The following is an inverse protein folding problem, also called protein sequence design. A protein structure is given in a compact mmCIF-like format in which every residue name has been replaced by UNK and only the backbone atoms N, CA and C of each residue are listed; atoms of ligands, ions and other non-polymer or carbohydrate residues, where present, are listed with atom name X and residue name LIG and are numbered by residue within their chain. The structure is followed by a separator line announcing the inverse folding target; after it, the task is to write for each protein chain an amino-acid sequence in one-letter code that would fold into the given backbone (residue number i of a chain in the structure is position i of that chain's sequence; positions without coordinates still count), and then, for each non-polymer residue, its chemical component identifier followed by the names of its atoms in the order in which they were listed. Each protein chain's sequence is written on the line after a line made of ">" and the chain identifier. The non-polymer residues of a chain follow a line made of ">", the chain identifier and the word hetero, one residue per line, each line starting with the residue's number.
data_IF_207093091661
#
_entry.id   IF_207093091661
#
_cell.length_a   1.000
_cell.length_b   1.000
_cell.length_c   1.000
_cell.angle_alpha   90.00
_cell.angle_beta   90.00
_cell.angle_gamma   90.00
#
_symmetry.space_group_name_H-M   'P 1'
#
loop_
_entity.id
_entity.type
_entity.pdbx_description
1 polymer ?
#
# COMPACT_ATOMS: atom_id res chain seq x y z
N UNK A 1 -15.72 11.29 27.58
CA UNK A 1 -14.95 12.11 26.32
C UNK A 1 -15.46 13.33 26.35
N UNK A 2 -14.74 14.40 26.43
CA UNK A 2 -14.93 15.44 26.36
C UNK A 2 -15.67 15.75 24.69
N UNK A 3 -16.86 16.59 24.62
CA UNK A 3 -17.20 16.75 23.75
C UNK A 3 -16.24 17.44 22.35
N UNK A 4 -15.01 18.26 22.70
CA UNK A 4 -14.01 18.82 22.00
C UNK A 4 -13.16 17.28 21.24
N UNK A 5 -12.71 17.05 22.47
CA UNK A 5 -12.10 15.70 21.80
C UNK A 5 -12.91 14.19 21.09
N UNK A 6 -13.98 14.48 21.27
CA UNK A 6 -14.92 13.85 20.35
C UNK A 6 -14.89 14.13 18.71
N UNK A 7 -14.94 15.34 18.91
CA UNK A 7 -14.88 16.09 17.61
C UNK A 7 -13.32 15.87 16.77
N UNK A 8 -12.69 15.84 17.52
CA UNK A 8 -11.34 15.86 16.61
C UNK A 8 -11.18 14.27 16.30
N UNK A 9 -11.23 13.75 16.90
CA UNK A 9 -11.05 11.99 16.60
C UNK A 9 -12.33 11.73 14.97
N UNK A 10 -13.28 12.28 15.55
CA UNK A 10 -14.09 12.15 14.12
C UNK A 10 -13.70 12.68 13.24
N UNK A 11 -13.06 13.97 12.99
CA UNK A 11 -12.32 14.86 11.86
C UNK A 11 -11.22 13.94 11.65
N UNK A 12 -10.49 13.46 12.47
CA UNK A 12 -8.93 12.45 12.14
C UNK A 12 -9.56 10.81 11.55
N UNK A 13 -10.12 10.64 11.95
CA UNK A 13 -10.89 9.44 11.25
C UNK A 13 -11.34 9.63 10.23
N UNK A 14 -12.24 10.70 9.76
CA UNK A 14 -12.37 11.42 8.60
C UNK A 14 -11.05 11.54 7.30
N UNK A 15 -9.80 12.08 7.93
CA UNK A 15 -9.08 12.36 7.31
C UNK A 15 -8.18 10.91 7.38
N UNK A 16 -7.34 10.25 8.10
CA UNK A 16 -7.40 8.56 7.80
C UNK A 16 -8.24 7.97 6.97
N UNK A 17 -9.42 8.02 6.43
CA UNK A 17 -10.28 7.15 5.88
C UNK A 17 -10.02 8.04 4.57
N UNK A 18 -10.01 9.01 4.12
CA UNK A 18 -9.64 9.87 3.06
C UNK A 18 -8.38 9.55 2.59
N UNK A 19 -6.93 9.59 3.29
CA UNK A 19 -5.76 9.27 3.10
C UNK A 19 -5.73 7.74 2.35
N UNK A 20 -6.85 6.78 3.28
CA UNK A 20 -6.46 5.37 2.38
C UNK A 20 -7.25 5.33 1.63
N UNK A 21 -8.39 6.16 1.45
CA UNK A 21 -9.11 6.24 -0.07
C UNK A 21 -7.68 6.44 -1.28
N UNK A 22 -7.21 7.75 -1.05
CA UNK A 22 -6.13 8.10 -2.12
C UNK A 22 -4.92 6.76 -2.37
N UNK A 23 -4.61 6.51 -1.49
CA UNK A 23 -3.40 5.59 -0.98
C UNK A 23 -4.08 4.08 -2.23
N UNK A 24 -5.33 3.49 -1.44
CA UNK A 24 -6.02 2.81 -2.79
C UNK A 24 -6.26 2.76 -3.93
N UNK A 25 -6.26 4.11 -4.62
CA UNK A 25 -5.99 4.38 -5.93
C UNK A 25 -5.32 4.31 -5.92
N UNK A 26 -4.21 4.64 -5.79
CA UNK A 26 -2.56 4.59 -6.10
C UNK A 26 -2.20 3.50 -6.99
N UNK A 27 -2.68 2.29 -5.71
CA UNK A 27 -2.56 0.85 -5.44
C UNK A 27 -3.20 0.26 -6.53
N UNK A 28 -4.91 0.56 -6.86
CA UNK A 28 -5.25 -0.16 -8.04
C UNK A 28 -4.25 0.28 -9.53
N UNK A 29 -4.10 1.34 -9.57
CA UNK A 29 -3.32 2.00 -10.90
C UNK A 29 -1.48 0.91 -11.05
N UNK A 30 -1.29 0.96 -9.82
CA UNK A 30 -0.25 0.28 -9.88
C UNK A 30 -0.24 -0.98 -10.18
N UNK A 31 -1.26 -2.07 -9.40
CA UNK A 31 -2.01 -2.88 -9.76
C UNK A 31 -2.22 -3.15 -11.62
N UNK A 32 -2.72 -2.23 -11.86
CA UNK A 32 -3.03 -2.03 -13.72
C UNK A 32 -2.33 -2.12 -14.48
N UNK A 33 -1.14 -1.72 -13.79
CA UNK A 33 -0.16 -1.02 -14.60
C UNK A 33 0.91 -2.34 -14.96
N UNK A 34 0.94 -3.02 -13.70
CA UNK A 34 1.65 -4.02 -13.91
C UNK A 34 0.91 -5.27 -14.47
N UNK A 35 -0.29 -4.87 -14.66
CA UNK A 35 -1.22 -6.32 -15.23
C UNK A 35 -1.29 -5.84 -16.88
N UNK A 36 -0.95 -5.41 -16.96
CA UNK A 36 -0.52 -4.26 -18.63
C UNK A 36 0.68 -4.96 -18.89
N UNK A 37 1.68 -4.71 -18.10
CA UNK A 37 2.57 -4.96 -18.52
C UNK A 37 3.28 -6.78 -18.48
N UNK A 38 2.66 -7.33 -17.83
CA UNK A 38 2.30 -8.89 -17.97
C UNK A 38 1.82 -9.29 -18.92
N UNK A 39 0.70 -8.75 -19.76
CA UNK A 39 -0.22 -8.91 -20.90
C UNK A 39 0.83 -8.88 -22.07
N UNK A 40 1.33 -7.51 -22.01
CA UNK A 40 2.02 -6.90 -23.40
C UNK A 40 3.57 -7.67 -23.13
N UNK A 41 3.79 -8.20 -21.92
CA UNK A 41 5.22 -9.24 -22.05
C UNK A 41 4.59 -10.66 -22.68
N UNK A 42 3.30 -11.18 -22.47
CA UNK A 42 3.20 -12.85 -22.74
C UNK A 42 2.78 -12.38 -24.59
N UNK A 43 2.39 -11.34 -24.97
CA UNK A 43 2.16 -11.31 -26.34
C UNK A 43 3.81 -11.66 -26.96
N UNK A 44 4.67 -10.54 -26.81
CA UNK A 44 5.93 -10.39 -27.37
C UNK A 44 6.79 -11.66 -27.57
N UNK A 45 6.47 -12.35 -26.18
CA UNK A 45 7.14 -13.74 -26.21
C UNK A 45 6.73 -14.88 -27.38
N UNK A 46 5.32 -14.56 -27.57
CA UNK A 46 4.66 -15.42 -28.74
C UNK A 46 5.61 -14.59 -29.90
N UNK A 47 5.58 -13.65 -30.08
CA UNK A 47 6.35 -12.79 -31.68
C UNK A 47 7.34 -13.42 -31.57
N UNK A 48 8.32 -13.02 -30.32
CA UNK A 48 9.39 -13.40 -30.68
C UNK A 48 10.39 -14.91 -30.73
N UNK A 49 9.82 -15.68 -30.47
CA UNK A 49 10.12 -16.69 -30.75
C UNK A 49 10.58 -17.46 -31.77
N UNK A 50 11.77 -16.43 -32.61
CA UNK A 50 11.88 -16.98 -34.27
C UNK A 50 13.98 -16.52 -33.42
N UNK A 51 14.36 -16.12 -33.60
CA UNK A 51 15.89 -15.63 -33.49
C UNK A 51 17.06 -15.38 -32.39
N UNK A 52 16.89 -15.86 -31.31
CA UNK A 52 17.98 -16.18 -30.61
C UNK A 52 17.59 -16.35 -28.70
N UNK A 53 17.71 -17.72 -28.52
CA UNK A 53 17.60 -18.40 -27.01
C UNK A 53 18.21 -18.12 -26.22
N UNK A 54 18.90 -18.43 -25.90
CA UNK A 54 20.28 -18.37 -24.55
C UNK A 54 20.61 -17.29 -23.80
N UNK A 55 20.76 -16.06 -23.80
CA UNK A 55 20.62 -14.73 -23.28
C UNK A 55 20.08 -14.43 -22.53
N UNK A 56 18.70 -14.25 -23.49
CA UNK A 56 17.41 -14.16 -23.43
C UNK A 56 16.78 -14.52 -21.59
N UNK A 57 17.05 -15.42 -21.72
CA UNK A 57 15.90 -16.69 -20.78
C UNK A 57 16.48 -15.98 -19.63
N UNK A 58 17.72 -15.83 -19.07
CA UNK A 58 17.63 -15.51 -18.03
C UNK A 58 17.46 -14.43 -16.84
N UNK A 59 17.93 -12.70 -17.96
CA UNK A 59 17.37 -11.94 -17.47
C UNK A 59 15.49 -12.01 -17.29
N UNK A 60 15.18 -12.34 -18.32
CA UNK A 60 13.65 -12.73 -18.53
C UNK A 60 13.39 -13.00 -17.30
N UNK A 61 13.33 -14.25 -16.91
CA UNK A 61 12.98 -14.94 -15.78
C UNK A 61 13.18 -14.21 -14.22
N UNK A 62 13.98 -13.58 -14.28
CA UNK A 62 14.16 -12.50 -13.04
C UNK A 62 13.04 -11.45 -12.96
N UNK A 63 13.34 -10.45 -14.49
CA UNK A 63 12.34 -9.31 -14.38
C UNK A 63 11.09 -9.76 -14.21
N UNK A 64 10.15 -11.15 -14.75
CA UNK A 64 9.18 -11.78 -14.36
C UNK A 64 8.28 -11.71 -13.22
N UNK A 65 10.01 -12.73 -11.99
CA UNK A 65 9.54 -13.11 -11.41
C UNK A 65 9.22 -12.10 -10.22
N UNK A 66 9.76 -10.93 -10.55
CA UNK A 66 10.09 -9.24 -9.90
C UNK A 66 8.44 -8.58 -9.87
N UNK A 67 7.80 -8.59 -11.09
CA UNK A 67 6.96 -8.16 -11.70
C UNK A 67 5.81 -8.90 -10.84
N UNK A 68 5.80 -10.47 -10.74
CA UNK A 68 4.46 -11.41 -10.26
C UNK A 68 4.89 -11.27 -8.78
N UNK A 69 5.67 -11.36 -8.17
CA UNK A 69 5.85 -10.80 -6.95
C UNK A 69 5.53 -9.36 -6.42
N UNK A 70 5.71 -8.49 -7.15
CA UNK A 70 5.01 -7.25 -6.76
C UNK A 70 3.74 -7.05 -7.21
N UNK A 71 2.53 -7.67 -7.93
CA UNK A 71 1.42 -7.93 -8.22
C UNK A 71 0.97 -8.67 -6.83
N UNK A 72 1.22 -9.61 -6.46
CA UNK A 72 0.97 -10.47 -5.08
C UNK A 72 1.19 -9.47 -4.01
N UNK A 73 2.25 -8.92 -4.07
CA UNK A 73 2.20 -7.62 -2.82
C UNK A 73 1.57 -6.92 -3.02
N UNK A 74 0.92 -5.94 -4.27
CA UNK A 74 -0.01 -4.99 -4.33
C UNK A 74 -1.26 -5.73 -3.77
N UNK A 75 -1.19 -6.53 -4.38
CA UNK A 75 -2.68 -7.23 -4.41
C UNK A 75 -3.11 -8.13 -2.77
N UNK A 76 -2.17 -8.18 -1.83
CA UNK A 76 -1.80 -8.20 -0.42
C UNK A 76 -2.77 -6.68 0.07
N UNK A 77 -1.77 -5.82 -0.38
CA UNK A 77 -1.82 -4.55 0.40
C UNK A 77 -3.34 -3.74 -0.05
N UNK A 78 -4.07 -4.03 -0.96
CA UNK A 78 -5.03 -3.76 -1.29
C UNK A 78 -5.98 -4.51 -0.34
N UNK A 79 -5.79 -5.55 -0.10
CA UNK A 79 -6.66 -6.46 0.93
C UNK A 79 -6.74 -6.12 2.09
N UNK A 80 -5.82 -6.04 2.39
CA UNK A 80 -5.51 -4.74 3.76
C UNK A 80 -6.12 -3.34 4.15
N UNK A 81 -6.21 -3.01 2.87
CA UNK A 81 -6.88 -1.55 2.71
C UNK A 81 -7.93 -1.82 3.25
N UNK A 82 -9.19 -2.81 2.38
CA UNK A 82 -10.77 -2.96 2.73
C UNK A 82 -10.29 -3.55 4.46
N UNK A 83 -9.88 -4.06 5.08
CA UNK A 83 -9.88 -4.37 6.45
C UNK A 83 -9.74 -2.54 7.14
N UNK A 84 -8.97 -1.81 6.98
CA UNK A 84 -8.66 -1.24 7.19
C UNK A 84 -9.96 0.29 6.94
N UNK A 85 -10.88 0.07 5.83
CA UNK A 85 -11.70 1.40 5.53
C UNK A 85 -12.81 0.56 6.45
N UNK A 86 -12.79 -0.34 6.82
CA UNK A 86 -14.19 -0.86 8.39
C UNK A 86 -13.57 -0.44 9.85
N UNK A 87 -12.24 -0.50 10.21
CA UNK A 87 -12.34 -0.88 11.14
C UNK A 87 -10.52 0.33 11.48
N UNK A 88 -10.16 1.81 10.87
CA UNK A 88 -8.21 1.64 10.64
C UNK A 88 -7.87 1.60 11.70
N UNK A 89 -8.38 1.94 12.92
CA UNK A 89 -7.72 1.99 13.66
C UNK A 89 -8.53 2.12 15.44
N UNK A 90 -7.75 0.83 16.39
CA UNK A 90 -8.50 0.51 17.57
C UNK A 90 -8.43 1.04 19.19
N UNK A 91 -6.73 1.65 18.48
CA UNK A 91 -6.39 2.51 19.89
C UNK A 91 -4.95 3.86 19.72
N UNK A 92 -4.70 4.35 20.69
CA UNK A 92 -4.51 5.60 20.49
C UNK A 92 -3.11 6.05 21.44
N UNK A 93 -2.35 6.08 21.48
CA UNK A 93 -0.98 6.25 22.40
C UNK A 93 -0.79 7.66 22.31
N UNK A 94 -0.40 8.21 23.62
CA UNK A 94 0.12 9.10 23.76
C UNK A 94 1.87 9.06 24.24
N UNK A 95 2.93 10.04 23.83
CA UNK A 95 4.05 10.36 24.28
C UNK A 95 4.38 11.31 24.71
N UNK A 96 4.84 11.26 25.65
CA UNK A 96 5.37 12.91 26.29
C UNK A 96 7.36 12.45 26.66
N UNK A 97 8.09 13.89 26.11
CA UNK A 97 9.11 13.63 26.03
C UNK A 97 9.86 14.76 25.99
N UNK A 98 10.78 15.20 27.00
CA UNK A 98 11.38 16.55 26.70
C UNK A 98 10.30 17.56 26.83
N UNK A 99 9.21 17.65 27.03
CA UNK A 99 8.16 18.93 26.03
C UNK A 99 7.43 18.90 25.08
N UNK A 100 7.96 18.10 24.15
CA UNK A 100 7.23 17.33 22.75
C UNK A 100 6.32 16.27 23.40
N UNK A 101 5.09 16.38 22.91
CA UNK A 101 3.99 15.32 22.82
C UNK A 101 3.60 15.06 21.77
N UNK A 102 3.44 13.72 21.44
CA UNK A 102 3.15 12.79 19.97
C UNK A 102 2.20 12.03 20.23
N UNK A 103 1.10 11.59 19.53
CA UNK A 103 0.01 10.58 19.18
C UNK A 103 0.19 10.05 18.39
N UNK A 104 0.18 8.95 18.68
CA UNK A 104 0.18 7.70 17.81
C UNK A 104 -1.48 6.67 17.49
N UNK A 105 -1.90 6.37 16.31
CA UNK A 105 -2.83 5.79 16.27
C UNK A 105 -2.24 4.27 15.86
N UNK A 106 -3.19 3.23 16.84
CA UNK A 106 -2.99 1.73 16.79
C UNK A 106 -3.57 1.35 15.88
N UNK A 107 -3.65 0.40 14.52
CA UNK A 107 -4.46 -0.17 14.18
C UNK A 107 -3.83 -1.80 13.81
N UNK A 108 -5.01 -2.56 13.10
CA UNK A 108 -4.62 -4.06 12.56
C UNK A 108 -3.56 -3.86 11.95
N UNK A 109 -3.16 -3.00 10.77
CA UNK A 109 -2.05 -2.84 9.55
C UNK A 109 -2.04 -1.54 9.54
N UNK A 110 -0.82 -1.34 9.28
CA UNK A 110 -0.19 0.03 9.07
C UNK A 110 -0.66 0.79 8.06
N UNK A 111 -0.65 2.33 8.15
CA UNK A 111 -0.92 3.01 6.93
C UNK A 111 -0.17 4.20 6.79
N UNK A 112 0.99 3.97 6.09
CA UNK A 112 2.15 5.08 5.30
C UNK A 112 1.85 5.53 4.26
N UNK A 113 1.19 7.21 4.13
CA UNK A 113 0.89 7.72 2.75
C UNK A 113 2.38 7.50 1.57
N UNK A 114 2.34 7.13 0.50
CA UNK A 114 2.80 6.60 -0.05
C UNK A 114 3.93 8.32 -0.28
N UNK A 115 5.41 7.95 -0.40
CA UNK A 115 6.48 9.54 -0.23
C UNK A 115 6.65 10.30 1.40
N UNK A 116 5.85 9.44 2.12
CA UNK A 116 6.06 10.22 3.50
C UNK A 116 6.60 9.26 4.33
N UNK A 117 7.40 9.49 5.13
CA UNK A 117 8.03 9.06 6.61
C UNK A 117 6.88 8.60 7.59
N UNK A 118 5.82 9.58 8.26
CA UNK A 118 5.03 9.69 9.31
C UNK A 118 3.91 8.35 9.00
N UNK A 119 3.72 8.04 9.52
CA UNK A 119 2.63 6.72 9.54
C UNK A 119 1.68 7.52 9.83
N UNK A 120 0.47 7.23 9.47
CA UNK A 120 -1.36 7.39 10.16
C UNK A 120 -1.54 6.23 10.96
N UNK A 121 -1.35 5.01 10.63
CA UNK A 121 -1.45 4.31 11.59
C UNK A 121 -0.07 3.28 11.77
N UNK A 122 -0.15 2.96 13.11
CA UNK A 122 0.92 2.08 13.12
C UNK A 122 0.63 0.48 13.49
N UNK A 123 1.42 -0.70 12.58
CA UNK A 123 0.79 -1.81 12.97
C UNK A 123 0.92 -2.39 14.69
N UNK A 124 -0.01 -3.39 14.83
CA UNK A 124 0.62 -3.80 16.55
C UNK A 124 1.15 -4.52 16.43
#
# INVERSE_FOLDING_TARGET
>A
MDKIELLREEENLKNTLNILNEETLKYIEKRKSISEYILDYRKKYIEEYRDDEDKLIEYFDHERYIKEESYKTIDKRLSEFVKLKESPYFGKIGFIDDGYSEELYIGRYGLTPEGTYDPVIVDW
#
